data_IF_545961195944
#
_entry.id   IF_545961195944
#
_cell.length_a   1.000
_cell.length_b   1.000
_cell.length_c   1.000
_cell.angle_alpha   90.00
_cell.angle_beta   90.00
_cell.angle_gamma   90.00
#
_symmetry.space_group_name_H-M   'P 1'
#
loop_
_entity.id
_entity.type
_entity.pdbx_description
1 polymer ?
#
# COMPACT_ATOMS: atom_id res chain seq x y z
N UNK A 1 16.23 13.50 4.33
CA UNK A 1 15.47 11.94 3.98
C UNK A 1 15.24 11.25 5.30
N UNK A 2 13.99 10.50 5.83
CA UNK A 2 13.80 9.92 6.63
C UNK A 2 13.91 8.52 5.98
N UNK A 3 14.66 7.25 6.51
CA UNK A 3 14.69 6.20 6.42
C UNK A 3 13.21 5.70 6.19
N UNK A 4 13.05 4.99 5.22
CA UNK A 4 11.89 4.56 4.22
C UNK A 4 12.07 3.41 3.48
N UNK A 5 10.97 2.12 3.47
CA UNK A 5 10.88 1.10 2.53
C UNK A 5 10.71 1.78 1.25
N UNK A 6 11.17 1.33 0.41
CA UNK A 6 11.36 1.78 -1.29
C UNK A 6 11.14 0.55 -1.87
N UNK A 7 10.84 0.93 -3.02
CA UNK A 7 10.62 -0.50 -3.95
C UNK A 7 11.71 -1.00 -4.41
N UNK A 8 12.36 -1.98 -5.04
CA UNK A 8 13.75 -2.81 -5.31
C UNK A 8 14.37 -1.80 -6.35
N UNK A 9 13.49 -1.06 -7.16
CA UNK A 9 14.72 -0.30 -7.97
C UNK A 9 15.08 1.01 -8.13
N UNK A 10 14.11 1.69 -6.27
CA UNK A 10 14.79 3.03 -6.01
C UNK A 10 16.19 3.36 -5.63
N UNK A 11 16.91 2.28 -5.43
CA UNK A 11 18.67 2.46 -5.59
C UNK A 11 19.15 2.71 -6.51
N UNK A 12 18.30 1.95 -7.55
CA UNK A 12 19.29 2.30 -9.04
C UNK A 12 19.07 3.13 -9.72
N UNK A 13 17.72 4.02 -9.50
CA UNK A 13 17.30 4.71 -9.94
C UNK A 13 17.76 6.49 -9.47
N UNK A 14 18.22 6.69 -7.86
CA UNK A 14 19.25 7.60 -7.34
C UNK A 14 20.58 7.28 -7.81
N UNK A 15 20.95 6.16 -8.00
CA UNK A 15 22.58 6.20 -8.59
C UNK A 15 22.33 6.37 -9.73
N UNK A 16 21.57 6.75 -10.81
CA UNK A 16 21.41 6.81 -12.62
C UNK A 16 21.29 8.35 -12.20
N UNK A 17 20.63 9.04 -11.05
CA UNK A 17 21.12 10.46 -11.07
C UNK A 17 21.84 10.80 -10.26
N UNK A 18 23.07 10.32 -10.09
CA UNK A 18 24.37 10.57 -9.92
C UNK A 18 24.73 10.60 -8.12
N UNK A 19 23.29 10.41 -7.33
CA UNK A 19 23.38 10.22 -6.27
C UNK A 19 24.21 9.12 -5.62
N UNK A 20 23.97 8.82 -4.51
CA UNK A 20 24.78 7.69 -4.15
C UNK A 20 23.94 6.71 -2.57
N UNK A 21 22.93 5.87 -3.36
CA UNK A 21 22.14 5.62 -1.94
C UNK A 21 22.55 4.99 -0.98
N UNK A 22 22.08 4.89 0.51
CA UNK A 22 22.50 3.72 1.31
C UNK A 22 21.17 3.01 2.01
N UNK A 23 21.49 1.50 1.86
CA UNK A 23 20.66 0.58 1.75
C UNK A 23 20.99 -0.36 2.66
N UNK A 24 19.79 -1.45 2.99
CA UNK A 24 20.39 -2.64 3.82
C UNK A 24 19.29 -3.26 3.80
N UNK A 25 18.96 -4.54 3.50
CA UNK A 25 17.97 -5.43 3.57
C UNK A 25 17.38 -5.59 5.37
N UNK A 26 16.48 -5.54 5.06
CA UNK A 26 15.67 -5.84 6.44
C UNK A 26 15.30 -6.96 6.69
N UNK A 27 15.27 -7.37 8.47
CA UNK A 27 14.89 -8.99 8.06
C UNK A 27 13.30 -8.60 8.42
N UNK A 28 12.69 -10.00 8.68
CA UNK A 28 11.53 -10.13 8.21
C UNK A 28 10.49 -9.39 9.41
N UNK A 29 10.80 -9.30 10.69
CA UNK A 29 10.49 -8.36 11.68
C UNK A 29 10.34 -6.64 11.29
N UNK A 30 11.75 -6.46 11.02
CA UNK A 30 11.58 -5.19 10.78
C UNK A 30 10.96 -4.98 9.57
N UNK A 31 10.97 -5.58 8.32
CA UNK A 31 10.26 -5.55 7.12
C UNK A 31 8.57 -5.59 7.13
N UNK A 32 8.26 -6.29 7.98
CA UNK A 32 6.40 -5.94 8.78
C UNK A 32 6.47 -4.52 9.03
N UNK A 33 7.37 -4.32 9.93
CA UNK A 33 6.86 -3.01 11.10
C UNK A 33 7.18 -2.32 9.62
N UNK A 34 8.24 -1.81 8.99
CA UNK A 34 8.19 -0.71 7.41
C UNK A 34 7.15 -1.23 6.71
N UNK A 35 6.61 -2.22 6.17
CA UNK A 35 5.48 -2.27 5.27
C UNK A 35 3.91 -1.53 6.35
N UNK A 36 4.11 -1.94 7.57
CA UNK A 36 3.10 -1.05 8.30
C UNK A 36 3.16 0.74 8.10
N UNK A 37 4.46 1.19 8.72
CA UNK A 37 4.86 2.62 8.53
C UNK A 37 4.82 2.76 6.88
N UNK A 38 5.05 1.64 5.98
CA UNK A 38 4.62 2.61 4.33
C UNK A 38 3.41 2.26 3.92
N UNK A 39 2.34 1.72 4.55
CA UNK A 39 0.63 2.04 4.69
C UNK A 39 0.60 2.92 4.75
N UNK A 40 0.44 3.71 6.09
CA UNK A 40 0.39 4.95 6.44
C UNK A 40 0.73 6.07 5.87
N UNK A 41 2.21 5.63 5.40
CA UNK A 41 2.58 6.85 4.39
C UNK A 41 1.94 7.06 2.92
N UNK A 42 1.43 5.75 2.51
CA UNK A 42 0.72 5.87 1.25
C UNK A 42 -0.39 6.66 0.76
N UNK A 43 -1.48 5.97 2.08
CA UNK A 43 -2.48 6.32 2.90
C UNK A 43 -2.31 8.13 2.62
N UNK A 44 -1.76 8.39 3.41
CA UNK A 44 -1.56 10.20 3.75
C UNK A 44 -1.28 10.69 2.57
N UNK A 45 -0.27 10.54 1.64
CA UNK A 45 0.07 10.60 0.34
C UNK A 45 -0.98 10.78 -0.63
N UNK A 46 -1.94 9.51 -0.27
CA UNK A 46 -3.42 9.72 -1.39
C UNK A 46 -4.20 10.98 -0.82
N UNK A 47 -4.34 10.54 0.53
CA UNK A 47 -5.15 11.56 0.69
C UNK A 47 -4.95 13.26 0.93
N UNK A 48 -3.77 13.30 0.60
CA UNK A 48 -2.74 14.55 0.16
C UNK A 48 -2.79 14.83 -0.73
N UNK A 49 -3.18 13.78 -2.30
CA UNK A 49 -3.19 14.13 -3.22
C UNK A 49 -3.81 15.21 -4.25
N UNK A 50 -3.61 16.06 -4.51
CA UNK A 50 -4.30 17.49 -5.18
C UNK A 50 -5.12 17.33 -6.68
N UNK A 51 -4.67 16.29 -7.32
CA UNK A 51 -4.98 15.69 -8.56
C UNK A 51 -5.67 14.41 -8.84
N UNK A 52 -6.34 14.00 -9.34
CA UNK A 52 -6.89 12.78 -10.05
C UNK A 52 -5.95 12.39 -10.30
N UNK A 53 -5.19 12.60 -11.29
CA UNK A 53 -3.76 11.74 -11.62
C UNK A 53 -2.61 10.97 -10.84
N UNK A 54 -2.26 12.38 -9.23
CA UNK A 54 -1.72 12.05 -8.63
C UNK A 54 -2.31 10.83 -7.37
N UNK A 55 -3.34 10.61 -7.24
CA UNK A 55 -4.41 10.02 -6.27
C UNK A 55 -4.83 8.96 -7.17
N UNK A 56 -4.36 8.53 -8.46
CA UNK A 56 -4.24 7.62 -8.60
C UNK A 56 -2.93 6.87 -8.68
N UNK A 57 -1.64 7.30 -8.89
CA UNK A 57 -0.56 7.14 -8.80
C UNK A 57 -0.42 6.90 -7.00
N UNK A 58 -1.17 7.37 -5.90
CA UNK A 58 -0.88 6.67 -4.74
C UNK A 58 -1.42 5.78 -4.10
N UNK A 59 -2.64 5.30 -4.85
CA UNK A 59 -3.83 4.12 -4.75
C UNK A 59 -3.16 3.02 -5.52
N UNK A 60 -1.88 2.92 -6.33
CA UNK A 60 -1.15 1.95 -6.83
C UNK A 60 -0.13 1.98 -6.08
N UNK A 61 0.28 2.58 -5.48
CA UNK A 61 1.30 2.44 -4.48
C UNK A 61 1.23 2.02 -2.63
N UNK A 62 -0.72 2.26 -2.84
CA UNK A 62 -1.56 1.01 -1.76
C UNK A 62 -1.76 0.36 -1.95
N UNK A 63 -1.94 -0.29 -3.10
CA UNK A 63 -2.32 -1.36 -3.84
C UNK A 63 -0.74 -2.43 -3.60
N UNK A 64 0.23 -2.26 -3.83
CA UNK A 64 1.71 -2.50 -3.87
C UNK A 64 1.87 -3.07 -2.48
N UNK A 65 1.60 -2.16 -1.41
CA UNK A 65 1.61 -2.37 -0.05
C UNK A 65 0.72 -3.32 0.74
N UNK A 66 -0.57 -3.46 -0.12
CA UNK A 66 -1.48 -4.83 0.16
C UNK A 66 -1.08 -5.80 -0.40
N UNK A 67 -0.86 -6.03 -1.20
CA UNK A 67 0.06 -7.35 -1.74
C UNK A 67 1.14 -7.90 -0.97
N UNK A 68 2.22 -7.13 -0.97
CA UNK A 68 3.12 -7.37 0.31
C UNK A 68 2.82 -7.73 1.38
N UNK A 69 1.63 -6.86 1.84
CA UNK A 69 1.18 -7.64 3.71
C UNK A 69 0.20 -8.66 3.29
N UNK A 70 -0.29 -8.78 2.06
CA UNK A 70 -1.06 -10.55 1.77
C UNK A 70 -0.35 -11.37 1.74
N UNK A 71 1.05 -10.76 1.36
CA UNK A 71 2.24 -12.10 0.80
C UNK A 71 2.76 -12.83 2.65
N UNK A 72 2.95 -11.29 3.13
CA UNK A 72 3.51 -11.78 5.03
C UNK A 72 2.76 -12.13 5.17
N UNK A 73 1.21 -12.52 5.34
CA UNK A 73 0.15 -13.93 5.98
C UNK A 73 -0.11 -14.49 5.16
N UNK A 74 0.71 -15.12 4.08
CA UNK A 74 0.68 -16.32 3.56
C UNK A 74 -0.40 -16.33 2.01
N UNK A 75 -0.86 -14.80 1.73
CA UNK A 75 -2.00 -14.78 0.76
C UNK A 75 -0.95 -14.76 -0.43
N UNK A 76 -1.61 -15.24 -1.54
CA UNK A 76 -1.22 -14.28 -2.95
C UNK A 76 -2.17 -13.16 -3.25
N UNK A 77 -1.83 -12.59 -4.37
CA UNK A 77 -2.88 -11.22 -4.68
C UNK A 77 -4.20 -11.88 -5.07
N UNK A 78 -4.14 -13.11 -5.71
CA UNK A 78 -5.22 -13.95 -6.06
C UNK A 78 -6.40 -14.14 -5.13
N UNK A 79 -5.61 -15.01 -4.10
CA UNK A 79 -6.36 -15.09 -2.90
C UNK A 79 -6.61 -14.23 -2.26
N UNK A 80 -6.37 -12.99 -1.70
CA UNK A 80 -6.64 -11.72 -1.25
C UNK A 80 -8.24 -11.08 -2.28
N UNK A 81 -8.09 -11.43 -3.87
CA UNK A 81 -9.21 -10.64 -4.52
C UNK A 81 -10.22 -11.64 -4.11
N UNK A 82 -9.75 -13.19 -3.98
CA UNK A 82 -11.10 -13.77 -3.53
C UNK A 82 -11.96 -13.66 -2.19
N UNK A 83 -10.77 -13.18 -1.43
CA UNK A 83 -11.67 -12.92 -0.07
C UNK A 83 -12.63 -11.41 -0.51
N UNK A 84 -11.95 -10.80 -0.88
CA UNK A 84 -12.72 -9.51 -1.38
C UNK A 84 -13.77 -9.38 -2.21
N UNK A 85 -13.78 -10.46 -3.03
CA UNK A 85 -15.45 -10.24 -3.51
C UNK A 85 -16.04 -10.81 -2.81
N UNK A 86 -15.81 -12.23 -1.96
CA UNK A 86 -17.06 -12.86 -1.11
C UNK A 86 -17.34 -11.71 -0.63
N UNK A 87 -16.70 -10.90 -0.20
CA UNK A 87 -17.36 -10.03 0.75
C UNK A 87 -18.03 -8.93 0.20
N UNK A 88 -17.81 -8.76 -1.30
CA UNK A 88 -18.76 -7.81 -1.78
C UNK A 88 -20.29 -8.39 -2.47
N UNK A 89 -20.02 -9.67 -2.61
CA UNK A 89 -20.97 -10.30 -2.73
C UNK A 89 -21.90 -10.63 -1.52
N UNK A 90 -21.43 -11.09 -0.32
CA UNK A 90 -22.24 -10.85 0.70
C UNK A 90 -23.26 -9.77 1.33
N UNK A 91 -22.12 -8.72 1.21
CA UNK A 91 -21.77 -7.38 2.18
C UNK A 91 -22.51 -6.18 1.06
N UNK A 92 -22.41 -6.53 -0.27
CA UNK A 92 -22.59 -5.29 -1.12
C UNK A 92 -20.95 -4.68 -1.18
N UNK A 93 -20.72 -3.30 -1.97
CA UNK A 93 -20.04 -2.73 -2.09
C UNK A 93 -19.69 -1.39 -1.96
N UNK A 94 -19.09 -0.37 -2.40
CA UNK A 94 -19.40 1.20 -1.87
C UNK A 94 -20.48 2.02 -2.92
N UNK A 95 -20.57 1.16 -3.97
CA UNK A 95 -21.23 1.95 -4.86
C UNK A 95 -22.71 2.10 -4.45
N UNK A 96 -23.31 2.16 -3.68
CA UNK A 96 -24.46 2.73 -3.46
C UNK A 96 -24.40 4.12 -2.03
N UNK A 97 -22.79 4.35 -1.88
CA UNK A 97 -22.71 5.43 -0.84
C UNK A 97 -23.65 5.56 0.03
N UNK A 98 -23.45 4.45 0.76
CA UNK A 98 -24.44 4.37 1.83
C UNK A 98 -23.64 4.72 3.37
N UNK A 99 -23.79 6.06 4.34
CA UNK A 99 -23.41 6.20 5.15
C UNK A 99 -24.49 6.04 6.72
N UNK A 100 -23.77 5.22 7.67
CA UNK A 100 -24.63 4.48 8.54
C UNK A 100 -24.46 6.03 9.85
N UNK A 101 -25.64 5.91 10.41
CA UNK A 101 -25.68 7.40 11.54
C UNK A 101 -25.56 6.61 12.68
N UNK A 102 -26.75 5.89 13.18
CA UNK A 102 -26.86 5.32 14.05
C UNK A 102 -27.80 3.60 13.81
N UNK A 103 -27.52 2.99 15.34
CA UNK A 103 -27.98 1.40 15.17
C UNK A 103 -29.33 1.27 16.54
N UNK A 104 -30.10 1.39 16.44
CA UNK A 104 -31.36 1.24 17.85
C UNK A 104 -31.15 -0.50 18.42
#
# INVERSE_FOLDING_TARGET
MTPKLVRDRIPELISAHGERPRTRRLDDKEYVAALHDKLQEECQEYLSANTDVSAVEELADVMEVVRALAAVHGASPEALEVVRAEKAARRGGFLERIYLIDVE
#
